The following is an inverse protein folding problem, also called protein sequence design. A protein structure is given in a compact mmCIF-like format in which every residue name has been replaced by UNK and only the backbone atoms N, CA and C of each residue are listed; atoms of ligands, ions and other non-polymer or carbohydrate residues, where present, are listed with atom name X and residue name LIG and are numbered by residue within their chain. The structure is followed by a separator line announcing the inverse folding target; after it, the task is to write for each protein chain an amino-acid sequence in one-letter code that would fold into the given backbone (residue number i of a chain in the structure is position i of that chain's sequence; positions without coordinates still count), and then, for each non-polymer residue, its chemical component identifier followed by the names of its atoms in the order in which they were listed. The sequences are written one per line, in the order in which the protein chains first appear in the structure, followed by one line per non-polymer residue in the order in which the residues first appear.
data_IF_835582647311
#
_entry.id   IF_835582647311
#
_cell.length_a   1.000
_cell.length_b   1.000
_cell.length_c   1.000
_cell.angle_alpha   90.00
_cell.angle_beta   90.00
_cell.angle_gamma   90.00
#
_symmetry.space_group_name_H-M   'P 1'
#
loop_
_entity.id
_entity.type
_entity.pdbx_description
1 polymer ?
#
# COMPACT_ATOMS: atom_id res chain seq x y z
N UNK A 1 -12.70 -1.59 -9.05
CA UNK A 1 -11.75 -3.12 -8.89
C UNK A 1 -11.93 -3.80 -9.71
N UNK A 2 -13.15 -3.84 -10.18
CA UNK A 2 -12.92 -5.28 -11.09
C UNK A 2 -12.84 -5.26 -12.13
N UNK A 3 -12.04 -3.95 -12.59
CA UNK A 3 -11.73 -4.32 -14.05
C UNK A 3 -10.06 -4.72 -13.72
N UNK A 4 -9.76 -4.38 -12.41
CA UNK A 4 -8.14 -4.37 -11.81
C UNK A 4 -8.18 -5.98 -11.56
N UNK A 5 -8.76 -6.26 -11.15
CA UNK A 5 -9.69 -8.01 -10.77
C UNK A 5 -9.28 -8.71 -12.13
N UNK A 6 -10.40 -8.65 -12.88
CA UNK A 6 -10.34 -9.35 -14.22
C UNK A 6 -9.18 -8.94 -14.93
N UNK A 7 -8.02 -8.16 -14.64
CA UNK A 7 -6.51 -7.99 -15.39
C UNK A 7 -5.68 -8.96 -14.89
N UNK A 8 -5.74 -8.80 -13.19
CA UNK A 8 -4.93 -10.08 -12.42
C UNK A 8 -5.28 -11.46 -12.60
N UNK A 9 -7.25 -11.76 -12.62
CA UNK A 9 -7.40 -13.16 -13.14
C UNK A 9 -7.10 -13.69 -14.34
N UNK A 10 -6.90 -12.65 -15.82
CA UNK A 10 -6.42 -13.57 -16.85
C UNK A 10 -4.88 -13.60 -16.93
N UNK A 11 -4.15 -12.80 -16.23
CA UNK A 11 -2.59 -12.84 -15.67
C UNK A 11 -2.62 -14.05 -14.88
N UNK A 12 -3.25 -14.85 -13.89
CA UNK A 12 -3.33 -15.80 -13.02
C UNK A 12 -3.70 -16.96 -13.62
N UNK A 13 -4.41 -17.10 -14.54
CA UNK A 13 -5.22 -18.25 -15.37
C UNK A 13 -3.77 -18.28 -16.88
N UNK A 14 -3.25 -17.13 -17.34
CA UNK A 14 -2.27 -17.48 -18.21
C UNK A 14 -0.96 -18.16 -17.22
N UNK A 15 -0.26 -17.76 -16.26
CA UNK A 15 0.49 -18.87 -15.36
C UNK A 15 -0.13 -19.70 -15.33
N UNK A 16 -1.04 -20.23 -14.80
CA UNK A 16 -1.76 -21.42 -14.26
C UNK A 16 -1.15 -22.37 -15.51
N UNK A 17 -1.78 -21.77 -16.46
CA UNK A 17 -1.67 -23.02 -17.90
C UNK A 17 -0.21 -23.05 -18.42
N UNK A 18 0.57 -22.01 -17.91
CA UNK A 18 2.11 -22.21 -18.49
C UNK A 18 3.08 -22.84 -17.58
N UNK A 19 2.87 -23.31 -16.27
CA UNK A 19 3.00 -23.26 -15.10
C UNK A 19 3.03 -24.71 -14.03
N UNK A 20 1.28 -25.74 -14.79
CA UNK A 20 0.57 -26.12 -14.26
C UNK A 20 0.51 -26.73 -12.59
N UNK A 21 0.05 -25.20 -12.50
CA UNK A 21 0.04 -24.53 -11.21
C UNK A 21 -1.08 -25.57 -9.85
N UNK A 22 -0.81 -26.03 -9.40
CA UNK A 22 -2.04 -26.15 -8.22
C UNK A 22 -2.98 -25.26 -7.57
N UNK A 23 -4.28 -25.76 -7.54
CA UNK A 23 -5.58 -24.50 -7.18
C UNK A 23 -4.47 -23.70 -5.94
N UNK A 24 -4.19 -24.04 -5.19
CA UNK A 24 -3.50 -23.12 -4.12
C UNK A 24 -2.45 -22.56 -4.66
N UNK A 25 -1.42 -23.01 -5.52
CA UNK A 25 -0.69 -22.08 -6.03
C UNK A 25 -1.18 -20.66 -6.82
N UNK A 26 -2.28 -20.84 -7.43
CA UNK A 26 -2.99 -20.23 -8.63
C UNK A 26 -3.53 -19.33 -7.57
N UNK A 27 -4.34 -19.52 -6.07
CA UNK A 27 -4.51 -18.73 -5.29
C UNK A 27 -3.58 -18.07 -4.77
N UNK A 28 -2.39 -18.05 -4.18
CA UNK A 28 -1.47 -17.54 -3.64
C UNK A 28 -0.80 -16.28 -4.83
N UNK A 29 -0.81 -16.37 -6.07
CA UNK A 29 -0.21 -16.09 -7.06
C UNK A 29 -1.22 -14.73 -7.22
N UNK A 30 -2.45 -15.48 -7.53
CA UNK A 30 -3.68 -14.47 -7.78
C UNK A 30 -3.65 -13.71 -6.53
N UNK A 31 -3.33 -13.62 -5.00
CA UNK A 31 -3.11 -12.67 -4.23
C UNK A 31 -2.24 -11.86 -3.97
N UNK A 32 -0.85 -12.42 -4.29
CA UNK A 32 0.24 -11.90 -4.59
C UNK A 32 0.10 -10.33 -5.20
N UNK A 33 -0.48 -11.10 -6.56
CA UNK A 33 -0.62 -9.66 -7.60
C UNK A 33 -1.64 -8.52 -7.40
N UNK A 34 -2.66 -9.01 -6.72
CA UNK A 34 -4.05 -8.19 -6.21
C UNK A 34 -3.04 -7.47 -4.59
N UNK A 35 -2.07 -7.71 -4.00
CA UNK A 35 -1.44 -6.83 -2.91
C UNK A 35 -0.39 -5.81 -3.73
N UNK A 36 0.23 -6.59 -4.58
CA UNK A 36 0.98 -5.49 -5.33
C UNK A 36 0.47 -4.27 -6.32
N UNK A 37 -0.59 -4.76 -6.91
CA UNK A 37 -1.31 -3.29 -7.62
C UNK A 37 -2.05 -2.59 -6.66
N UNK A 38 -2.51 -3.16 -5.50
CA UNK A 38 -3.23 -2.36 -4.56
C UNK A 38 -2.62 -1.65 -4.04
N UNK A 39 -0.99 -1.89 -3.43
CA UNK A 39 -0.07 -1.15 -2.89
C UNK A 39 0.53 -0.54 -3.70
N UNK A 40 0.87 -0.53 -5.13
CA UNK A 40 1.49 0.25 -6.20
C UNK A 40 0.91 1.10 -6.12
N UNK A 41 -0.48 1.23 -6.32
CA UNK A 41 -1.85 2.42 -6.61
C UNK A 41 -1.91 3.48 -5.36
N UNK A 42 -1.69 2.86 -3.56
CA UNK A 42 -1.83 3.19 -2.77
C UNK A 42 -0.63 4.55 -2.82
N UNK A 43 1.04 3.34 -3.41
CA UNK A 43 2.35 4.21 -3.03
C UNK A 43 2.08 5.37 -4.27
N UNK A 44 1.49 5.02 -5.48
CA UNK A 44 0.77 6.37 -6.21
C UNK A 44 0.50 7.41 -5.53
N UNK A 45 -0.43 7.39 -5.14
CA UNK A 45 -0.99 8.56 -4.72
C UNK A 45 -0.76 8.95 -3.21
N UNK A 46 -0.13 8.11 -2.35
CA UNK A 46 0.89 8.97 -1.33
C UNK A 46 1.92 9.77 -1.76
N UNK A 47 2.65 9.43 -2.52
CA UNK A 47 3.70 10.31 -2.59
C UNK A 47 3.56 10.86 -3.63
N UNK A 48 1.91 10.94 -4.78
CA UNK A 48 2.06 12.12 -5.49
C UNK A 48 1.74 13.11 -4.48
N UNK A 49 0.57 12.87 -3.66
CA UNK A 49 0.14 13.94 -2.56
C UNK A 49 1.50 14.54 -1.99
N UNK A 50 2.50 13.81 -1.69
CA UNK A 50 3.57 14.35 -0.33
C UNK A 50 4.36 15.22 -1.29
N UNK A 51 4.90 14.86 -3.01
CA UNK A 51 5.19 15.48 -4.10
C UNK A 51 4.41 17.03 -4.03
N UNK A 52 3.35 17.22 -4.08
CA UNK A 52 2.25 18.19 -4.35
C UNK A 52 2.27 19.38 -3.14
N UNK A 53 2.90 18.58 -1.85
CA UNK A 53 2.92 19.33 -0.24
C UNK A 53 4.76 19.53 0.22
N UNK A 54 5.47 19.20 -0.89
CA UNK A 54 7.05 19.22 -0.60
C UNK A 54 7.48 18.54 0.88
N UNK A 55 6.56 17.67 0.53
CA UNK A 55 6.87 16.92 2.20
C UNK A 55 7.51 15.20 1.84
N UNK A 56 8.47 15.08 0.70
CA UNK A 56 8.92 13.59 0.08
C UNK A 56 9.34 13.18 1.22
N UNK A 57 10.26 14.12 1.93
CA UNK A 57 11.55 13.36 2.31
C UNK A 57 10.49 12.61 3.97
N UNK A 58 9.78 13.53 4.40
CA UNK A 58 9.35 13.57 5.33
C UNK A 58 8.51 12.13 5.74
N UNK A 59 7.28 11.82 4.67
CA UNK A 59 6.55 10.89 4.04
C UNK A 59 7.43 9.60 3.98
N UNK A 60 8.49 9.93 3.29
CA UNK A 60 10.16 8.84 3.35
C UNK A 60 10.03 7.81 4.24
N UNK A 61 10.44 8.71 5.33
CA UNK A 61 11.27 8.61 6.39
C UNK A 61 10.20 7.29 7.27
N UNK A 62 8.88 8.19 7.43
CA UNK A 62 7.51 7.28 7.75
C UNK A 62 7.24 6.31 7.48
N UNK A 63 6.90 5.88 6.37
CA UNK A 63 7.03 5.08 5.21
C UNK A 63 7.73 3.91 5.67
N UNK A 64 9.14 4.64 5.65
CA UNK A 64 10.20 3.07 5.90
C UNK A 64 10.24 2.39 7.44
N UNK A 65 9.90 4.00 8.20
CA UNK A 65 9.80 2.85 10.10
C UNK A 65 8.73 2.47 10.01
N UNK A 66 7.37 2.39 9.28
CA UNK A 66 6.45 1.86 8.98
C UNK A 66 6.82 0.22 8.54
N UNK A 67 7.12 0.55 7.41
CA UNK A 67 7.84 -0.84 6.87
C UNK A 67 8.49 -2.01 7.63
N UNK A 68 9.50 -1.56 8.01
CA UNK A 68 10.34 -2.28 9.21
C UNK A 68 9.46 -2.71 10.49
N UNK A 69 8.58 -1.60 11.05
CA UNK A 69 7.20 -2.38 11.95
C UNK A 69 6.76 -3.19 11.75
N UNK A 70 6.56 -3.15 10.54
CA UNK A 70 5.35 -4.46 9.74
C UNK A 70 6.11 -5.71 8.98
N UNK A 71 7.11 -5.93 9.92
CA UNK A 71 7.96 -7.05 9.55
C UNK A 71 7.63 -7.80 10.70
N UNK A 72 7.10 -7.94 11.54
CA UNK A 72 7.49 -7.98 13.21
C UNK A 72 5.87 -7.84 13.50
N UNK A 73 5.37 -7.30 12.88
CA UNK A 73 3.51 -6.63 13.31
C UNK A 73 2.88 -7.98 12.66
N UNK A 74 2.79 -9.28 12.85
CA UNK A 74 1.55 -9.89 11.95
C UNK A 74 0.45 -9.43 11.93
N UNK A 75 -0.06 -8.44 12.47
CA UNK A 75 -0.90 -7.62 12.70
C UNK A 75 -2.44 -7.43 11.91
N UNK A 76 -3.42 -6.80 12.36
CA UNK A 76 -4.63 -6.56 12.62
C UNK A 76 -5.45 -6.18 10.75
N UNK A 77 -5.99 -6.85 10.20
CA UNK A 77 -6.08 -5.98 8.59
C UNK A 77 -7.31 -5.45 8.82
N UNK A 78 -7.67 -4.39 8.01
CA UNK A 78 -8.47 -3.80 8.03
C UNK A 78 -9.62 -4.29 7.16
N UNK A 79 -11.06 -4.42 7.41
CA UNK A 79 -12.02 -5.25 7.72
C UNK A 79 -12.46 -4.61 5.66
N UNK A 80 -11.91 -3.37 5.30
CA UNK A 80 -11.99 -2.54 3.80
C UNK A 80 -10.74 -2.32 3.49
N UNK A 81 -11.11 -2.32 2.11
CA UNK A 81 -9.73 -1.68 1.09
C UNK A 81 -9.76 -0.04 1.24
N UNK A 82 -10.89 0.49 1.09
CA UNK A 82 -11.08 1.79 1.72
C UNK A 82 -10.38 2.52 2.60
N UNK A 83 -11.12 1.78 3.57
CA UNK A 83 -10.32 2.30 4.96
C UNK A 83 -8.56 2.28 5.37
N UNK A 84 -8.35 1.07 4.46
CA UNK A 84 -6.85 1.15 4.60
C UNK A 84 -6.46 1.99 3.89
N UNK A 85 -6.80 3.03 2.74
CA UNK A 85 -6.60 3.80 2.03
C UNK A 85 -6.43 5.22 2.71
N UNK A 86 -7.94 5.27 3.95
CA UNK A 86 -7.85 6.59 4.48
C UNK A 86 -6.55 7.04 5.40
N UNK A 87 -6.38 5.35 6.19
CA UNK A 87 -5.57 5.28 6.85
C UNK A 87 -4.45 5.55 6.29
N UNK A 88 -3.40 5.21 4.93
CA UNK A 88 -2.40 5.37 4.32
C UNK A 88 -2.42 7.00 4.30
N UNK A 89 -3.45 7.56 3.86
CA UNK A 89 -3.00 9.06 3.28
C UNK A 89 -2.72 9.47 4.65
N UNK A 90 -3.91 9.16 6.06
CA UNK A 90 -3.82 10.13 7.32
C UNK A 90 -2.44 10.03 7.92
N UNK A 91 -2.15 8.40 7.63
CA UNK A 91 -0.36 8.71 8.48
C UNK A 91 0.69 9.17 7.77
N UNK A 92 0.65 9.01 6.33
CA UNK A 92 1.75 8.90 5.74
C UNK A 92 1.76 10.15 5.00
N UNK A 93 1.06 11.22 4.82
CA UNK A 93 0.57 11.89 4.38
C UNK A 93 0.21 13.50 5.22
N UNK A 94 -1.07 13.10 5.66
CA UNK A 94 -1.44 13.94 6.81
C UNK A 94 -0.82 14.27 8.05
N UNK A 95 -0.12 13.46 8.85
CA UNK A 95 0.78 13.20 9.92
C UNK A 95 1.64 14.32 9.92
N UNK A 96 2.47 13.67 8.49
CA UNK A 96 3.83 14.25 8.58
C UNK A 96 3.68 15.86 7.85
N UNK A 97 2.76 16.19 7.30
CA UNK A 97 2.56 17.93 6.99
C UNK A 97 2.23 18.43 8.31
N UNK A 98 1.56 18.12 8.73
CA UNK A 98 0.94 18.64 10.30
C UNK A 98 2.01 18.99 11.10
N UNK A 99 3.25 18.17 11.13
CA UNK A 99 4.30 18.12 12.37
C UNK A 99 5.10 19.43 11.31
N UNK A 100 4.99 19.03 10.01
CA UNK A 100 5.97 20.38 9.28
C UNK A 100 5.66 21.49 9.64
N UNK A 101 3.76 21.48 9.45
CA UNK A 101 3.38 22.96 10.08
C UNK A 101 3.33 23.58 11.06
N UNK A 102 3.28 22.72 11.97
CA UNK A 102 3.05 23.25 13.43
C UNK A 102 4.57 23.06 14.35
N UNK A 103 4.93 24.12 14.35
CA UNK A 103 6.48 24.74 15.13
C UNK A 103 5.96 24.51 16.88
N UNK A 104 6.64 23.29 17.12
CA UNK A 104 6.65 22.45 18.61
C UNK A 104 7.38 23.85 19.33
N UNK A 105 7.04 24.81 19.71
CA UNK A 105 7.38 25.42 20.24
C UNK A 105 7.51 25.03 21.63
N UNK A 106 9.40 24.12 22.30
CA UNK A 106 9.10 23.90 23.65
C UNK A 106 9.99 24.85 24.20
N UNK A 107 8.67 26.27 24.90
CA UNK A 107 8.65 26.60 26.20
C UNK A 107 8.98 25.83 27.43
#
# INVERSE_FOLDING_TARGET
MLLIDNGIEKMALKLQQRQNLSHIEFLKVRLGMQVVVINSFKAVVTYGLALLLNIFLYTLIVHLTFLALRTYSHGAHAKTSMLCHVQNIASFVVLPWLIVQYDISFQ
#
